data_IF_090340273919
#
_entry.id   IF_090340273919
#
_cell.length_a   1.000
_cell.length_b   1.000
_cell.length_c   1.000
_cell.angle_alpha   90.00
_cell.angle_beta   90.00
_cell.angle_gamma   90.00
#
_symmetry.space_group_name_H-M   'P 1'
#
loop_
_entity.id
_entity.type
_entity.pdbx_description
1 polymer ?
#
# COMPACT_ATOMS: atom_id res chain seq x y z
N UNK A 1 -13.66 -8.73 -6.84
CA UNK A 1 -12.01 -9.33 -6.95
C UNK A 1 -12.29 -10.89 -7.19
N UNK A 2 -11.22 -11.29 -8.18
CA UNK A 2 -11.52 -12.65 -8.61
C UNK A 2 -11.10 -13.62 -7.25
N UNK A 3 -11.65 -15.06 -7.16
CA UNK A 3 -11.13 -15.86 -5.74
C UNK A 3 -8.90 -15.83 -6.36
N UNK A 4 -8.58 -15.45 -6.97
CA UNK A 4 -7.33 -16.33 -6.96
C UNK A 4 -6.52 -15.18 -6.35
N UNK A 5 -6.64 -13.77 -6.18
CA UNK A 5 -6.24 -12.76 -5.48
C UNK A 5 -7.05 -12.48 -4.34
N UNK A 6 -8.10 -13.37 -3.67
CA UNK A 6 -8.46 -12.64 -2.31
C UNK A 6 -8.35 -13.55 -1.80
N UNK A 7 -7.95 -12.92 -0.34
CA UNK A 7 -7.37 -13.52 1.16
C UNK A 7 -8.55 -13.74 1.70
N UNK A 8 -9.36 -14.68 2.54
CA UNK A 8 -10.41 -15.05 2.72
C UNK A 8 -10.44 -14.03 4.09
N UNK A 9 -9.72 -13.65 4.98
CA UNK A 9 -10.37 -12.22 6.19
C UNK A 9 -10.94 -11.24 4.96
N UNK A 10 -10.19 -10.43 4.12
CA UNK A 10 -10.35 -9.47 3.60
C UNK A 10 -11.80 -9.81 2.60
N UNK A 11 -11.44 -10.94 1.95
CA UNK A 11 -12.71 -11.40 0.99
C UNK A 11 -14.06 -11.30 2.26
N UNK A 12 -14.20 -12.05 3.30
CA UNK A 12 -15.09 -12.08 4.18
C UNK A 12 -15.63 -10.84 4.56
N UNK A 13 -14.93 -9.86 4.56
CA UNK A 13 -15.35 -8.87 4.89
C UNK A 13 -16.66 -8.16 3.81
N UNK A 14 -16.10 -8.29 2.69
CA UNK A 14 -16.93 -7.74 1.06
C UNK A 14 -17.77 -9.09 0.91
N UNK A 15 -18.52 -10.32 1.56
CA UNK A 15 -19.16 -11.31 1.20
C UNK A 15 -20.68 -11.00 1.56
N UNK A 16 -21.60 -10.76 0.58
CA UNK A 16 -23.21 -10.55 0.35
C UNK A 16 -24.10 -10.82 2.08
N UNK A 17 -23.34 -11.65 2.57
CA UNK A 17 -23.82 -12.35 3.75
C UNK A 17 -23.07 -10.84 5.11
N UNK A 18 -21.60 -10.82 4.83
CA UNK A 18 -21.28 -9.97 5.88
C UNK A 18 -21.81 -8.35 5.63
N UNK A 19 -22.33 -8.12 4.58
CA UNK A 19 -22.81 -6.58 4.38
C UNK A 19 -24.45 -6.51 4.78
N UNK A 20 -25.05 -7.54 5.01
CA UNK A 20 -26.56 -7.54 5.29
C UNK A 20 -26.55 -7.71 7.39
N UNK A 21 -25.67 -8.63 7.40
CA UNK A 21 -25.47 -9.09 8.48
C UNK A 21 -24.64 -7.53 9.35
N UNK A 22 -24.32 -6.53 8.76
CA UNK A 22 -23.76 -5.24 8.92
C UNK A 22 -24.86 -4.32 9.21
N UNK A 23 -25.63 -4.60 8.20
CA UNK A 23 -26.76 -4.00 7.66
C UNK A 23 -27.60 -3.69 9.29
N UNK A 24 -28.30 -5.46 9.44
CA UNK A 24 -28.70 -5.85 10.12
C UNK A 24 -27.82 -5.55 11.78
N UNK A 25 -26.93 -5.23 11.78
CA UNK A 25 -26.55 -4.51 13.32
C UNK A 25 -27.06 -2.75 13.09
N UNK A 26 -26.56 -2.34 12.32
CA UNK A 26 -27.31 -0.99 12.60
C UNK A 26 -28.59 -1.02 12.41
N UNK A 27 -29.37 -1.70 11.90
CA UNK A 27 -30.91 -1.37 12.62
C UNK A 27 -31.14 -2.05 13.61
N UNK A 28 -30.87 -3.32 14.63
CA UNK A 28 -31.10 -3.26 15.91
C UNK A 28 -30.24 -2.28 16.45
N UNK A 29 -29.30 -1.45 16.09
CA UNK A 29 -28.56 -0.61 17.36
C UNK A 29 -29.76 0.70 17.30
N UNK A 30 -30.18 1.03 15.92
CA UNK A 30 -30.91 2.30 15.68
C UNK A 30 -32.37 2.14 16.48
N UNK A 31 -33.07 1.03 16.81
CA UNK A 31 -33.72 0.38 17.25
C UNK A 31 -33.87 0.69 18.49
N UNK A 32 -32.68 0.26 19.42
CA UNK A 32 -32.34 0.06 20.60
C UNK A 32 -31.90 1.84 21.25
N UNK A 33 -31.65 2.76 20.73
CA UNK A 33 -31.41 4.04 20.30
C UNK A 33 -33.15 4.49 20.70
N UNK A 34 -33.55 4.36 19.88
CA UNK A 34 -35.58 4.79 20.10
C UNK A 34 -35.95 4.28 20.81
N UNK A 35 -35.82 2.98 21.59
CA UNK A 35 -36.29 2.43 22.34
C UNK A 35 -35.41 3.72 23.90
N UNK A 36 -34.25 3.94 23.60
CA UNK A 36 -33.77 4.53 24.86
C UNK A 36 -34.45 6.11 25.52
N UNK A 37 -35.06 6.82 24.07
CA UNK A 37 -35.47 8.05 23.92
C UNK A 37 -37.01 7.58 24.07
N UNK A 38 -37.34 6.27 23.95
CA UNK A 38 -39.00 6.44 24.90
C UNK A 38 -39.74 6.55 23.19
N UNK A 39 -39.35 5.85 21.86
CA UNK A 39 -39.68 6.24 21.05
C UNK A 39 -40.56 4.94 20.78
N UNK A 40 -39.80 3.82 20.80
CA UNK A 40 -40.85 2.68 20.95
C UNK A 40 -40.67 2.14 22.36
N UNK A 41 -41.23 0.73 22.52
CA UNK A 41 -41.29 0.12 23.59
C UNK A 41 -39.78 -0.60 23.97
N UNK A 42 -39.53 -0.66 25.03
CA UNK A 42 -37.88 -1.86 25.00
C UNK A 42 -38.04 -2.85 25.29
N UNK A 43 -39.34 -3.41 25.40
CA UNK A 43 -39.41 -4.73 24.67
C UNK A 43 -39.41 -5.45 23.19
N UNK A 44 -39.67 -3.83 22.65
CA UNK A 44 -39.85 -4.16 21.47
C UNK A 44 -38.21 -4.64 20.90
N UNK A 45 -37.33 -3.57 21.17
CA UNK A 45 -36.53 -3.24 21.31
C UNK A 45 -35.31 -4.78 20.87
N UNK A 46 -35.56 -5.41 22.32
CA UNK A 46 -35.23 -6.69 23.03
C UNK A 46 -35.57 -7.74 21.96
N UNK A 47 -36.73 -7.43 21.37
CA UNK A 47 -37.44 -8.54 20.61
C UNK A 47 -36.74 -8.28 19.20
N UNK A 48 -36.64 -7.20 18.77
CA UNK A 48 -35.79 -7.10 17.86
C UNK A 48 -34.39 -7.75 17.54
N UNK A 49 -33.65 -7.79 18.33
CA UNK A 49 -32.35 -7.62 18.85
C UNK A 49 -32.58 -9.37 18.69
N UNK A 50 -33.14 -10.16 19.41
CA UNK A 50 -33.14 -11.44 19.51
C UNK A 50 -33.58 -12.18 18.12
N UNK A 51 -34.73 -11.65 17.50
CA UNK A 51 -35.52 -12.39 16.38
C UNK A 51 -34.46 -11.97 15.10
N UNK A 52 -33.98 -10.56 14.71
CA UNK A 52 -33.83 -9.95 13.40
C UNK A 52 -32.93 -11.14 12.78
N UNK A 53 -33.12 -11.63 12.21
CA UNK A 53 -32.52 -13.13 11.18
C UNK A 53 -33.16 -12.35 9.95
N UNK A 54 -32.27 -12.87 8.71
CA UNK A 54 -32.47 -12.79 7.57
C UNK A 54 -32.24 -14.25 6.63
N UNK A 55 -32.33 -14.22 5.22
CA UNK A 55 -32.03 -15.27 4.14
C UNK A 55 -31.87 -14.06 2.96
N UNK A 56 -30.91 -14.42 2.66
CA UNK A 56 -29.88 -13.53 0.86
C UNK A 56 -30.87 -14.31 0.19
N UNK A 57 -31.52 -15.01 0.13
CA UNK A 57 -32.37 -15.87 -1.32
C UNK A 57 -34.06 -15.00 -1.25
N UNK A 58 -33.96 -14.76 -0.03
CA UNK A 58 -35.45 -13.97 0.46
C UNK A 58 -35.28 -13.11 0.11
N UNK A 59 -34.49 -12.01 0.50
CA UNK A 59 -33.97 -11.21 0.33
C UNK A 59 -34.07 -10.66 -1.20
N UNK A 60 -33.69 -11.32 -2.02
CA UNK A 60 -33.58 -11.42 -3.59
C UNK A 60 -34.80 -11.85 -4.30
N UNK A 61 -35.70 -12.64 -3.80
CA UNK A 61 -37.30 -12.89 -3.99
C UNK A 61 -37.64 -11.60 -3.82
N UNK A 62 -37.46 -10.87 -2.83
CA UNK A 62 -38.74 -9.51 -2.29
C UNK A 62 -37.85 -8.46 -3.24
N UNK A 63 -36.34 -8.29 -3.39
CA UNK A 63 -35.86 -7.11 -4.36
C UNK A 63 -36.59 -7.60 -5.61
N UNK A 64 -36.45 -8.74 -6.18
CA UNK A 64 -36.95 -9.27 -7.94
C UNK A 64 -38.33 -8.50 -8.13
N UNK A 65 -39.33 -8.19 -7.16
CA UNK A 65 -40.49 -7.60 -6.97
C UNK A 65 -40.49 -6.13 -6.89
N UNK A 66 -39.57 -5.59 -5.70
CA UNK A 66 -39.41 -4.24 -5.28
C UNK A 66 -39.03 -3.53 -6.11
N UNK A 67 -38.01 -3.96 -6.41
CA UNK A 67 -37.07 -3.51 -7.05
C UNK A 67 -35.64 -2.44 -6.04
N UNK A 68 -35.91 -2.94 -4.99
CA UNK A 68 -35.64 -1.91 -4.05
C UNK A 68 -34.66 -2.73 -2.72
N UNK A 69 -33.13 -2.59 -2.75
CA UNK A 69 -32.45 -3.87 -1.82
C UNK A 69 -32.59 -3.31 -0.44
N UNK A 70 -33.18 -2.45 -0.07
CA UNK A 70 -33.09 -2.06 1.32
C UNK A 70 -34.31 -2.14 1.47
N UNK A 71 -35.49 -1.69 0.83
CA UNK A 71 -36.78 -2.09 1.28
C UNK A 71 -37.18 -3.53 1.11
N UNK A 72 -36.38 -4.65 0.19
CA UNK A 72 -36.52 -5.88 0.81
C UNK A 72 -35.66 -6.50 1.70
N UNK A 73 -34.60 -6.10 2.03
CA UNK A 73 -34.15 -6.33 3.33
C UNK A 73 -34.86 -5.86 4.77
N UNK A 74 -34.98 -4.68 5.05
CA UNK A 74 -36.25 -4.35 6.19
C UNK A 74 -37.45 -5.20 5.95
N UNK A 75 -38.02 -5.64 4.98
CA UNK A 75 -39.64 -6.63 4.87
C UNK A 75 -39.10 -7.97 5.11
N UNK A 76 -37.57 -8.50 4.76
CA UNK A 76 -37.64 -9.74 5.43
C UNK A 76 -36.75 -10.15 7.12
N UNK A 77 -36.52 -8.81 7.26
CA UNK A 77 -35.71 -8.31 8.64
C UNK A 77 -37.17 -8.38 9.50
N UNK A 78 -38.40 -7.60 9.33
CA UNK A 78 -40.18 -7.87 10.06
C UNK A 78 -40.47 -8.93 9.97
N UNK A 79 -40.68 -9.68 8.69
CA UNK A 79 -41.19 -11.25 8.55
C UNK A 79 -40.71 -12.33 9.48
N UNK A 80 -39.21 -12.16 10.53
CA UNK A 80 -38.79 -12.70 11.33
C UNK A 80 -39.32 -12.63 12.72
N UNK A 81 -39.26 -11.31 12.53
CA UNK A 81 -38.93 -10.36 14.65
C UNK A 81 -40.63 -10.46 14.39
N UNK A 82 -41.63 -10.58 13.43
CA UNK A 82 -43.28 -10.15 13.81
C UNK A 82 -43.65 -8.94 14.06
N UNK A 83 -44.64 -8.82 15.22
CA UNK A 83 -44.96 -8.10 15.61
C UNK A 83 -44.49 -6.58 16.00
N UNK A 84 -43.30 -6.77 16.81
CA UNK A 84 -41.98 -5.19 16.56
C UNK A 84 -41.51 -4.83 15.58
N UNK A 85 -41.58 -6.00 14.52
CA UNK A 85 -40.75 -5.90 12.74
C UNK A 85 -41.44 -4.42 12.30
N UNK A 86 -42.58 -3.92 13.25
CA UNK A 86 -43.17 -2.42 12.71
C UNK A 86 -42.15 -1.25 13.03
N UNK A 87 -41.24 -1.60 13.78
CA UNK A 87 -40.47 -0.44 14.35
C UNK A 87 -38.82 -0.27 13.96
N UNK A 88 -38.34 -1.67 12.91
CA UNK A 88 -37.34 -1.64 12.37
C UNK A 88 -37.60 -0.64 11.38
N UNK A 89 -36.00 0.44 11.40
CA UNK A 89 -36.10 1.18 10.03
C UNK A 89 -36.98 2.64 10.14
N UNK A 90 -37.13 2.60 11.57
CA UNK A 90 -38.41 4.33 12.09
C UNK A 90 -37.43 5.39 11.69
N UNK A 91 -37.92 6.05 11.08
CA UNK A 91 -37.34 7.08 10.53
C UNK A 91 -36.55 7.43 9.99
N UNK A 92 -35.59 6.31 9.60
CA UNK A 92 -34.30 6.26 8.70
C UNK A 92 -34.85 6.36 7.34
N UNK A 93 -33.52 6.66 6.40
CA UNK A 93 -33.51 6.21 4.83
C UNK A 93 -32.27 5.33 5.09
N UNK A 94 -32.43 4.58 3.46
CA UNK A 94 -31.88 3.71 3.38
C UNK A 94 -30.38 3.71 3.66
N UNK A 95 -29.52 4.79 3.16
CA UNK A 95 -28.50 5.38 3.03
C UNK A 95 -28.11 5.72 4.78
N UNK A 96 -28.69 5.66 5.46
CA UNK A 96 -28.43 5.79 7.50
C UNK A 96 -27.91 4.51 7.14
N UNK A 97 -28.50 3.36 6.95
CA UNK A 97 -28.02 2.05 7.44
C UNK A 97 -26.88 1.71 6.64
N UNK A 98 -26.64 1.78 4.68
CA UNK A 98 -25.84 1.60 4.26
C UNK A 98 -24.32 2.24 4.06
N UNK A 99 -24.93 3.48 4.27
CA UNK A 99 -23.13 4.33 4.47
C UNK A 99 -22.55 4.36 6.06
N UNK A 100 -23.33 3.52 6.76
CA UNK A 100 -22.98 3.41 8.12
C UNK A 100 -22.07 1.94 8.49
N UNK A 101 -22.97 1.39 7.24
CA UNK A 101 -22.70 -0.28 7.49
C UNK A 101 -21.01 0.02 6.97
N UNK A 102 -21.31 0.74 5.33
CA UNK A 102 -20.06 0.90 4.98
C UNK A 102 -19.24 1.50 5.49
N UNK A 103 -18.69 2.57 6.57
CA UNK A 103 -17.77 3.01 6.92
C UNK A 103 -17.51 1.89 8.37
N UNK A 104 -18.41 0.99 9.02
CA UNK A 104 -17.74 0.06 9.88
C UNK A 104 -17.02 -1.18 8.58
N UNK A 105 -17.57 -1.03 7.50
CA UNK A 105 -16.46 -2.69 7.00
C UNK A 105 -15.58 -2.07 6.21
N UNK A 106 -15.27 -0.70 5.72
CA UNK A 106 -14.20 0.23 5.83
C UNK A 106 -12.93 0.31 6.98
N UNK A 107 -13.81 0.40 8.24
CA UNK A 107 -13.13 0.36 9.48
C UNK A 107 -12.16 -1.00 9.51
N UNK A 108 -12.75 -2.24 8.92
CA UNK A 108 -12.80 -3.67 9.23
C UNK A 108 -11.11 -3.84 7.97
N UNK A 109 -11.72 -3.36 6.96
CA UNK A 109 -10.84 -3.92 6.19
C UNK A 109 -9.34 -2.82 6.06
N UNK A 110 -9.34 -1.46 6.57
CA UNK A 110 -8.13 -0.60 6.83
C UNK A 110 -7.26 -1.24 8.71
N UNK A 111 -7.97 -1.79 9.12
CA UNK A 111 -7.43 -2.55 10.37
C UNK A 111 -6.72 -3.49 9.56
N UNK A 112 -7.04 -4.60 8.92
CA UNK A 112 -6.13 -5.49 7.63
C UNK A 112 -5.25 -5.21 7.31
N UNK A 113 -5.38 -4.05 6.43
CA UNK A 113 -4.43 -3.27 5.79
C UNK A 113 -3.16 -2.72 6.49
N UNK A 114 -3.46 -1.78 7.53
CA UNK A 114 -2.53 -1.68 8.50
C UNK A 114 -1.53 -2.79 9.10
N UNK A 115 -2.11 -3.67 9.32
CA UNK A 115 -1.50 -5.20 9.94
C UNK A 115 -0.68 -5.46 9.44
N UNK A 116 -0.83 -5.54 7.58
CA UNK A 116 -0.18 -6.36 6.72
C UNK A 116 0.77 -4.85 6.40
N UNK A 117 0.91 -3.82 6.47
CA UNK A 117 1.82 -2.63 6.37
C UNK A 117 2.96 -3.17 7.57
N UNK A 118 2.43 -3.38 8.49
CA UNK A 118 3.73 -3.64 9.68
C UNK A 118 3.99 -4.18 9.92
N UNK A 119 3.47 -5.56 9.32
CA UNK A 119 4.58 -7.14 9.02
C UNK A 119 5.08 -6.84 7.83
N UNK A 120 4.93 -6.08 7.13
CA UNK A 120 5.92 -5.58 5.37
C UNK A 120 6.90 -4.87 6.36
N UNK A 121 6.94 -3.72 7.05
CA UNK A 121 7.80 -3.08 7.74
C UNK A 121 8.74 -3.61 8.27
N UNK A 122 8.38 -5.17 8.94
CA UNK A 122 9.15 -5.59 10.09
C UNK A 122 10.18 -6.54 9.57
N UNK A 123 9.34 -7.40 8.02
CA UNK A 123 10.67 -7.60 7.48
C UNK A 123 11.72 -6.83 6.92
N UNK A 124 11.15 -5.25 6.27
CA UNK A 124 12.25 -4.68 5.91
C UNK A 124 13.05 -4.55 6.43
N UNK A 125 12.89 -3.87 8.19
CA UNK A 125 13.92 -3.68 9.43
C UNK A 125 14.77 -5.20 9.28
N UNK A 126 14.29 -6.34 9.15
CA UNK A 126 15.05 -7.25 9.77
C UNK A 126 15.81 -7.21 8.33
N UNK A 127 15.36 -7.50 7.13
CA UNK A 127 16.04 -7.57 5.57
C UNK A 127 17.50 -6.49 5.62
N UNK A 128 16.75 -5.27 5.92
CA UNK A 128 17.82 -4.11 6.25
C UNK A 128 19.05 -4.44 6.64
N UNK A 129 18.59 -4.46 8.11
CA UNK A 129 20.08 -5.04 9.16
C UNK A 129 20.63 -6.21 8.34
N UNK A 130 20.19 -7.23 8.35
CA UNK A 130 21.58 -8.19 7.12
C UNK A 130 21.91 -8.34 5.64
N UNK A 131 21.43 -7.13 5.56
CA UNK A 131 22.43 -6.65 3.97
C UNK A 131 22.88 -5.05 4.05
N UNK A 132 22.68 -4.58 5.43
CA UNK A 132 23.34 -3.47 6.22
C UNK A 132 24.75 -3.18 5.53
N UNK A 133 25.96 -3.52 5.47
CA UNK A 133 27.26 -3.76 4.98
C UNK A 133 27.44 -4.56 3.42
N UNK A 134 26.43 -5.18 2.86
CA UNK A 134 26.48 -5.72 1.38
C UNK A 134 26.83 -4.61 0.37
N UNK A 135 27.76 -4.08 0.07
CA UNK A 135 27.78 -3.35 -0.96
C UNK A 135 27.57 -3.82 -2.53
N UNK A 136 26.65 -2.72 -2.56
CA UNK A 136 26.37 -2.55 -4.30
C UNK A 136 26.15 -1.46 -4.99
N UNK A 137 26.31 -1.76 -6.18
CA UNK A 137 26.40 -0.47 -7.33
C UNK A 137 25.33 0.39 -7.47
N UNK A 138 25.09 1.57 -6.78
CA UNK A 138 24.44 2.42 -6.98
C UNK A 138 24.17 3.04 -8.92
N UNK A 139 22.93 2.87 -9.41
CA UNK A 139 22.76 3.06 -10.48
C UNK A 139 21.93 4.60 -10.50
N UNK A 140 22.17 5.40 -11.47
CA UNK A 140 21.58 6.27 -12.24
C UNK A 140 21.23 6.38 -13.86
N UNK A 141 20.24 6.74 -14.14
CA UNK A 141 19.97 6.76 -15.56
C UNK A 141 19.91 4.90 -16.13
N UNK A 142 20.20 3.98 -14.91
CA UNK A 142 21.18 3.03 -15.53
C UNK A 142 22.21 2.54 -15.48
N UNK A 143 23.42 3.92 -15.35
CA UNK A 143 24.42 3.58 -15.35
C UNK A 143 25.46 3.36 -13.86
N UNK A 144 26.11 3.18 -13.61
CA UNK A 144 26.71 2.82 -12.48
C UNK A 144 27.40 4.35 -12.34
N UNK A 145 27.13 4.62 -10.74
CA UNK A 145 27.56 5.87 -10.03
C UNK A 145 28.45 5.40 -8.97
N UNK A 146 28.10 5.33 -8.42
CA UNK A 146 28.80 5.31 -6.79
C UNK A 146 28.36 3.64 -6.08
N UNK A 147 28.95 3.32 -5.11
CA UNK A 147 28.86 2.30 -4.54
C UNK A 147 27.51 2.84 -2.84
N UNK A 148 27.17 1.70 -2.53
CA UNK A 148 25.71 2.25 -1.71
C UNK A 148 26.25 0.70 -0.91
N UNK A 149 25.09 0.12 -0.13
CA UNK A 149 24.49 -0.97 0.48
C UNK A 149 23.15 -1.45 -0.09
N UNK A 150 23.22 -2.94 -0.05
CA UNK A 150 21.84 -3.51 -0.48
C UNK A 150 20.56 -3.18 0.73
N UNK A 151 21.56 -3.10 2.36
CA UNK A 151 20.86 -2.42 3.31
C UNK A 151 20.56 -1.28 3.08
N UNK A 152 20.84 -0.12 2.49
CA UNK A 152 20.33 1.06 2.34
C UNK A 152 19.24 1.01 1.31
N UNK A 153 19.63 0.33 0.35
CA UNK A 153 18.57 0.28 -0.65
C UNK A 153 16.68 0.01 0.02
N UNK A 154 17.46 -1.26 1.09
CA UNK A 154 16.13 -1.68 1.41
C UNK A 154 15.43 -0.71 2.72
N UNK A 155 16.18 0.43 3.52
CA UNK A 155 16.05 1.28 4.33
C UNK A 155 15.32 2.05 3.58
N UNK A 156 15.41 2.56 2.60
CA UNK A 156 14.58 3.42 1.41
C UNK A 156 13.37 2.98 1.45
N UNK A 157 12.99 1.64 1.11
CA UNK A 157 11.56 0.98 1.38
C UNK A 157 11.45 1.09 2.38
N UNK A 158 11.77 1.06 3.80
CA UNK A 158 11.14 0.94 4.88
C UNK A 158 10.85 2.90 5.07
N UNK A 159 11.75 3.35 4.81
CA UNK A 159 10.99 4.67 5.64
C UNK A 159 9.78 5.29 4.78
N UNK A 160 9.72 4.59 3.13
CA UNK A 160 8.77 4.83 2.31
C UNK A 160 7.29 3.97 3.31
N UNK A 161 7.36 2.52 3.70
CA UNK A 161 6.29 1.94 4.07
C UNK A 161 6.30 2.49 5.28
N UNK A 162 6.89 3.17 6.21
CA UNK A 162 6.45 4.12 7.66
C UNK A 162 5.28 4.60 7.32
N UNK A 163 5.56 5.60 6.53
CA UNK A 163 4.92 6.87 5.45
C UNK A 163 3.57 6.48 5.18
N UNK A 164 3.42 4.98 4.72
CA UNK A 164 2.16 4.35 4.06
C UNK A 164 1.33 4.09 5.35
N UNK A 165 1.86 3.44 6.34
CA UNK A 165 1.26 3.24 7.79
C UNK A 165 0.72 4.29 8.05
N UNK A 166 0.82 5.36 7.97
CA UNK A 166 0.69 7.00 8.75
C UNK A 166 -0.49 7.72 7.73
N UNK A 167 -0.26 6.90 6.23
CA UNK A 167 -1.40 7.30 5.75
C UNK A 167 -2.17 6.97 5.39
N UNK A 168 -2.34 5.26 5.76
CA UNK A 168 -3.29 4.47 5.91
C UNK A 168 -4.06 4.76 7.53
N UNK A 169 -3.45 4.99 8.47
CA UNK A 169 -3.95 5.29 9.91
C UNK A 169 -5.06 6.47 9.93
N UNK A 170 -4.64 8.03 8.61
CA UNK A 170 -5.09 8.14 8.44
C UNK A 170 -6.39 8.50 7.59
N UNK A 171 -6.33 7.38 6.84
CA UNK A 171 -7.53 7.06 5.66
C UNK A 171 -8.25 6.22 6.53
N UNK A 172 -8.03 5.66 7.30
CA UNK A 172 -9.13 4.45 8.30
C UNK A 172 -9.97 5.93 9.18
N UNK A 173 -8.98 6.94 9.52
CA UNK A 173 -10.03 8.02 10.35
C UNK A 173 -10.80 8.41 9.27
N UNK A 174 -10.22 8.96 8.50
CA UNK A 174 -11.47 9.44 7.22
C UNK A 174 -12.55 8.52 6.49
N UNK A 175 -12.51 7.33 6.74
CA UNK A 175 -13.49 6.37 5.89
C UNK A 175 -14.23 5.68 7.44
N UNK A 176 -13.80 5.99 8.76
CA UNK A 176 -14.65 5.44 9.59
C UNK A 176 -15.24 6.37 10.66
N UNK A 177 -16.70 6.25 9.56
CA UNK A 177 -17.63 7.49 9.72
C UNK A 177 -19.08 6.63 9.54
N UNK A 178 -19.71 7.13 10.42
CA UNK A 178 -21.00 6.87 10.04
C UNK A 178 -22.26 8.34 9.85
N UNK A 179 -23.78 7.95 9.22
CA UNK A 179 -24.75 9.10 9.39
C UNK A 179 -25.87 8.40 9.52
N UNK A 180 -26.47 8.72 10.43
CA UNK A 180 -27.82 8.55 10.55
C UNK A 180 -28.95 10.37 10.76
N UNK A 181 -29.13 10.44 9.55
CA UNK A 181 -29.38 11.93 9.57
C UNK A 181 -30.85 12.22 8.84
N UNK A 182 -31.60 11.22 8.42
CA UNK A 182 -32.66 10.89 7.36
C UNK A 182 -32.56 11.57 5.61
N UNK A 183 -33.36 11.91 5.34
CA UNK A 183 -33.62 11.17 3.57
C UNK A 183 -32.71 13.28 3.57
N UNK A 184 -32.30 13.82 3.88
CA UNK A 184 -31.54 15.18 3.12
C UNK A 184 -30.48 15.64 4.57
N UNK A 185 -30.14 15.11 5.71
CA UNK A 185 -29.32 15.26 6.42
C UNK A 185 -29.76 16.09 7.90
N UNK A 186 -31.09 16.54 8.06
CA UNK A 186 -31.87 17.37 9.09
C UNK A 186 -32.64 17.15 10.23
N UNK A 187 -32.19 15.90 10.06
CA UNK A 187 -32.46 15.06 11.28
C UNK A 187 -34.45 14.87 11.57
N UNK A 188 -35.25 15.17 10.14
CA UNK A 188 -36.48 15.66 10.51
C UNK A 188 -37.34 14.52 11.20
N UNK A 189 -36.96 13.47 10.78
CA UNK A 189 -37.85 11.86 11.35
C UNK A 189 -36.66 11.52 12.13
N UNK A 190 -35.65 11.46 12.68
CA UNK A 190 -35.04 10.87 13.85
C UNK A 190 -34.18 11.66 14.23
N UNK A 191 -34.06 11.43 16.01
CA UNK A 191 -33.16 12.38 16.82
C UNK A 191 -31.78 12.04 16.61
N UNK A 192 -30.91 13.04 16.51
CA UNK A 192 -29.44 12.99 16.24
C UNK A 192 -28.64 11.95 17.48
N UNK A 193 -29.81 11.90 18.59
CA UNK A 193 -28.96 10.91 19.71
C UNK A 193 -28.94 9.60 18.80
N UNK A 194 -29.37 9.16 17.97
CA UNK A 194 -29.80 7.70 17.19
C UNK A 194 -28.45 7.27 16.99
N UNK A 195 -28.04 8.59 15.42
CA UNK A 195 -26.24 9.10 15.04
C UNK A 195 -25.34 8.32 16.20
N UNK A 196 -25.39 9.25 17.14
CA UNK A 196 -24.09 9.12 18.40
C UNK A 196 -24.28 8.04 19.03
N UNK A 197 -25.54 7.26 19.23
CA UNK A 197 -25.73 5.70 19.83
C UNK A 197 -25.04 4.83 19.11
N UNK A 198 -25.36 4.53 17.66
CA UNK A 198 -25.27 3.29 16.60
C UNK A 198 -23.14 3.46 16.39
N UNK A 199 -22.92 5.14 15.96
CA UNK A 199 -21.65 5.27 15.46
C UNK A 199 -20.67 4.94 16.90
N UNK A 200 -21.11 4.67 18.28
CA UNK A 200 -20.14 5.09 19.41
C UNK A 200 -20.21 3.08 19.64
N UNK A 201 -21.71 2.55 19.47
CA UNK A 201 -21.71 1.18 19.54
C UNK A 201 -20.27 0.40 18.73
N UNK A 202 -20.58 0.85 17.21
CA UNK A 202 -19.74 0.55 15.99
C UNK A 202 -18.60 1.07 16.28
N UNK A 203 -17.93 1.34 17.23
CA UNK A 203 -16.82 2.04 17.44
C UNK A 203 -16.42 2.89 15.99
N UNK A 204 -17.45 3.93 15.49
CA UNK A 204 -16.94 4.68 14.96
C UNK A 204 -16.92 6.04 14.70
N UNK A 205 -17.08 6.89 14.34
CA UNK A 205 -17.40 8.80 14.38
C UNK A 205 -18.88 8.87 13.86
N UNK A 206 -19.91 9.76 14.23
CA UNK A 206 -20.96 10.36 13.89
C UNK A 206 -20.11 11.78 12.79
N UNK A 207 -20.81 11.78 11.60
CA UNK A 207 -20.00 12.88 10.51
C UNK A 207 -21.06 14.47 11.31
N UNK A 208 -20.16 15.03 11.63
CA UNK A 208 -20.69 16.68 11.89
C UNK A 208 -21.56 16.62 10.95
N UNK A 209 -21.76 17.04 9.27
CA UNK A 209 -23.02 16.87 8.52
C UNK A 209 -22.96 15.96 7.30
N UNK A 210 -24.07 15.69 7.22
CA UNK A 210 -23.97 14.99 5.99
C UNK A 210 -25.46 15.58 4.81
N UNK A 211 -25.95 14.88 3.73
CA UNK A 211 -27.13 15.13 3.26
C UNK A 211 -27.67 13.53 3.31
N UNK A 212 -27.78 13.63 1.83
CA UNK A 212 -28.89 12.02 1.95
C UNK A 212 -27.79 10.73 2.42
N UNK A 213 -26.36 11.33 2.19
CA UNK A 213 -25.73 10.26 1.97
C UNK A 213 -24.34 10.93 2.77
N UNK A 214 -23.05 10.29 3.20
CA UNK A 214 -21.77 11.23 3.32
C UNK A 214 -20.88 11.34 2.30
N UNK A 215 -20.41 12.68 2.13
CA UNK A 215 -19.32 12.92 1.17
C UNK A 215 -18.57 12.52 0.45
N UNK A 216 -18.43 12.09 -0.80
CA UNK A 216 -17.87 11.14 -1.28
C UNK A 216 -15.84 11.52 -1.57
N UNK A 217 -15.54 12.24 -1.18
CA UNK A 217 -14.53 12.87 -0.88
C UNK A 217 -14.03 11.92 -0.03
N UNK A 218 -14.09 11.58 1.24
CA UNK A 218 -13.90 10.33 2.10
C UNK A 218 -13.17 9.34 1.34
N UNK A 219 -14.14 8.73 0.45
CA UNK A 219 -14.15 7.71 -0.01
C UNK A 219 -12.79 7.52 -1.16
N UNK A 220 -12.84 8.96 -1.95
CA UNK A 220 -11.87 9.04 -3.04
C UNK A 220 -10.31 9.02 -2.19
N UNK A 221 -10.68 9.73 -0.95
CA UNK A 221 -9.01 10.05 -0.04
C UNK A 221 -8.93 8.59 0.25
N UNK A 222 -9.93 7.73 0.49
CA UNK A 222 -9.37 6.72 1.20
C UNK A 222 -8.58 5.73 -0.17
N UNK A 223 -9.35 5.59 -1.36
CA UNK A 223 -8.78 4.88 -2.67
C UNK A 223 -7.48 5.25 -3.10
N UNK A 224 -7.28 6.77 -3.34
CA UNK A 224 -6.36 7.46 -4.21
C UNK A 224 -4.90 7.06 -2.72
N UNK A 225 -5.55 6.96 -1.16
CA UNK A 225 -4.37 6.07 -0.64
C UNK A 225 -3.86 4.86 -0.54
N UNK A 226 -4.60 4.26 -1.14
CA UNK A 226 -4.65 2.98 -1.56
C UNK A 226 -3.63 2.54 -2.74
N UNK A 227 -4.27 3.31 -3.71
CA UNK A 227 -3.12 3.80 -5.13
C UNK A 227 -1.71 4.09 -4.80
N UNK A 228 -1.80 5.06 -3.94
CA UNK A 228 -0.08 5.27 -3.49
C UNK A 228 0.72 4.01 -3.13
N UNK A 229 -0.39 3.54 -1.88
CA UNK A 229 0.64 2.01 -1.28
C UNK A 229 0.89 1.21 -2.59
N UNK A 230 -0.52 0.97 -3.31
CA UNK A 230 0.07 0.10 -4.05
C UNK A 230 1.18 0.37 -5.31
N UNK A 231 1.36 2.07 -5.71
CA UNK A 231 2.64 2.63 -6.45
C UNK A 231 4.13 2.22 -5.07
N UNK A 232 4.23 1.96 -4.40
CA UNK A 232 5.32 1.59 -3.44
C UNK A 232 5.85 0.18 -3.85
N UNK A 233 4.54 -0.55 -3.86
CA UNK A 233 4.54 -1.68 -3.81
C UNK A 233 5.26 -2.24 -5.37
N UNK A 234 4.93 -1.03 -6.44
CA UNK A 234 4.85 -1.49 -7.87
C UNK A 234 6.69 -1.07 -8.08
N UNK A 235 6.72 0.11 -7.64
CA UNK A 235 8.21 0.61 -7.85
C UNK A 235 9.33 -0.11 -6.85
N UNK A 236 8.72 -1.00 -5.70
CA UNK A 236 9.82 -1.94 -5.00
C UNK A 236 10.02 -3.69 -6.20
N UNK A 237 8.50 -4.11 -6.49
CA UNK A 237 8.84 -5.21 -7.41
C UNK A 237 9.52 -4.83 -8.81
N UNK A 238 9.17 -3.19 -9.22
CA UNK A 238 10.16 -3.46 -10.51
C UNK A 238 11.25 -3.12 -10.33
N UNK A 239 11.97 -2.76 -8.98
CA UNK A 239 13.48 -2.57 -8.08
C UNK A 239 13.76 -4.29 -8.79
N UNK A 240 13.32 -5.05 -8.13
CA UNK A 240 13.40 -6.86 -8.33
C UNK A 240 13.67 -7.31 -9.16
N UNK A 241 12.56 -6.67 -10.07
CA UNK A 241 12.72 -7.17 -11.38
C UNK A 241 14.13 -6.72 -12.05
N UNK A 242 14.46 -5.11 -12.29
CA UNK A 242 15.64 -5.12 -12.58
C UNK A 242 16.86 -5.92 -12.33
N UNK A 243 16.65 -6.32 -10.96
CA UNK A 243 17.87 -6.73 -10.07
C UNK A 243 17.75 -8.08 -10.41
N UNK A 244 17.13 -9.14 -10.83
CA UNK A 244 16.94 -10.26 -11.32
C UNK A 244 16.83 -10.25 -12.99
N UNK A 245 17.51 -9.17 -13.52
CA UNK A 245 18.14 -9.55 -14.94
C UNK A 245 19.07 -10.00 -15.65
N UNK A 246 18.99 -11.39 -15.97
CA UNK A 246 20.20 -12.27 -16.81
C UNK A 246 21.61 -11.39 -16.75
N UNK A 247 21.32 -10.15 -17.18
CA UNK A 247 22.77 -8.92 -17.24
C UNK A 247 23.24 -8.78 -15.53
N UNK A 248 22.31 -8.93 -14.69
CA UNK A 248 22.25 -8.25 -13.21
C UNK A 248 22.65 -9.34 -12.66
N UNK A 249 21.74 -10.09 -12.03
CA UNK A 249 21.64 -10.83 -11.28
C UNK A 249 22.17 -10.76 -10.19
N UNK A 250 21.58 -9.51 -9.43
CA UNK A 250 22.14 -9.24 -8.13
C UNK A 250 21.01 -9.75 -6.73
N UNK A 251 20.13 -9.70 -7.49
CA UNK A 251 18.78 -10.41 -6.35
C UNK A 251 17.70 -11.02 -7.42
N UNK A 252 17.33 -12.09 -6.67
CA UNK A 252 15.79 -12.97 -7.65
C UNK A 252 15.02 -12.99 -6.49
N UNK A 253 13.53 -13.72 -7.15
CA UNK A 253 12.55 -14.07 -6.18
C UNK A 253 12.56 -15.56 -6.03
N UNK A 254 12.05 -16.30 -4.48
CA UNK A 254 12.50 -17.52 -4.31
C UNK A 254 11.89 -18.54 -4.90
N UNK A 255 12.13 -18.94 -5.79
CA UNK A 255 12.18 -20.05 -6.71
C UNK A 255 12.33 -21.64 -5.70
N UNK A 256 10.86 -22.05 -6.00
CA UNK A 256 10.82 -23.43 -4.99
C UNK A 256 11.39 -24.81 -5.59
N UNK A 257 10.97 -25.35 -5.17
CA UNK A 257 11.84 -26.86 -5.74
C UNK A 257 10.63 -27.43 -6.37
N UNK A 258 9.79 -27.25 -6.55
CA UNK A 258 8.68 -27.98 -7.51
C UNK A 258 8.01 -26.88 -8.20
N UNK A 259 8.35 -25.47 -8.38
CA UNK A 259 8.02 -24.47 -8.93
C UNK A 259 8.56 -24.95 -10.46
N UNK A 260 7.69 -24.35 -11.44
CA UNK A 260 7.82 -24.29 -13.15
C UNK A 260 8.20 -23.08 -13.63
N UNK A 261 9.64 -21.99 -13.85
CA UNK A 261 9.69 -20.81 -14.19
C UNK A 261 8.59 -20.72 -16.06
N UNK A 262 8.93 -21.82 -16.37
CA UNK A 262 9.02 -21.93 -18.27
C UNK A 262 8.52 -23.28 -18.52
N UNK A 263 7.60 -23.24 -19.66
CA UNK A 263 7.09 -24.47 -20.00
C UNK A 263 7.76 -24.81 -21.08
N UNK A 264 8.81 -24.53 -21.68
CA UNK A 264 9.49 -24.86 -22.32
C UNK A 264 11.53 -25.03 -22.24
N UNK A 265 11.41 -23.78 -21.27
CA UNK A 265 13.17 -23.30 -20.56
C UNK A 265 12.62 -23.59 -19.25
N UNK A 266 13.34 -25.51 -18.88
CA UNK A 266 13.59 -25.45 -17.43
C UNK A 266 14.06 -24.77 -16.13
N UNK A 267 15.37 -24.25 -17.11
CA UNK A 267 16.00 -23.51 -16.35
C UNK A 267 15.97 -22.16 -15.84
N UNK A 268 14.43 -21.35 -16.42
CA UNK A 268 14.24 -20.27 -16.76
C UNK A 268 13.27 -19.61 -15.07
N UNK A 269 13.92 -18.53 -14.65
CA UNK A 269 13.00 -18.23 -13.17
C UNK A 269 12.62 -16.80 -13.45
N UNK A 270 11.61 -16.82 -13.83
CA UNK A 270 11.02 -15.68 -13.80
C UNK A 270 10.12 -14.20 -12.91
N UNK A 271 10.56 -13.44 -12.76
CA UNK A 271 10.65 -12.42 -11.46
C UNK A 271 8.17 -12.46 -11.32
N UNK A 272 7.66 -13.92 -11.84
CA UNK A 272 6.54 -13.36 -11.99
C UNK A 272 5.25 -13.04 -10.99
N UNK A 273 6.00 -12.90 -9.61
CA UNK A 273 5.18 -12.66 -8.45
C UNK A 273 5.36 -11.08 -8.54
N UNK A 274 6.41 -10.49 -8.96
CA UNK A 274 7.28 -9.07 -9.28
C UNK A 274 5.97 -8.50 -10.12
N UNK A 275 5.96 -9.16 -11.37
CA UNK A 275 4.97 -8.36 -12.35
C UNK A 275 3.95 -8.24 -12.23
N UNK A 276 3.25 -9.62 -11.12
CA UNK A 276 1.76 -9.25 -11.08
C UNK A 276 1.44 -7.79 -9.29
N UNK A 277 3.01 -7.86 -9.09
CA UNK A 277 2.46 -6.69 -7.77
C UNK A 277 2.32 -5.39 -9.20
N UNK A 278 3.42 -5.83 -9.74
CA UNK A 278 2.93 -4.64 -11.25
C UNK A 278 2.07 -4.28 -11.83
N UNK A 279 0.81 -4.83 -12.21
CA UNK A 279 0.08 -5.71 -12.98
C UNK A 279 -1.51 -4.95 -11.64
N UNK A 280 -1.27 -5.51 -10.34
CA UNK A 280 -2.29 -5.16 -9.44
C UNK A 280 -2.50 -3.47 -9.33
N UNK A 281 -1.15 -2.85 -9.07
CA UNK A 281 -1.32 -1.76 -9.14
C UNK A 281 -2.10 -1.01 -9.70
N UNK A 282 -1.46 -1.22 -11.61
CA UNK A 282 -2.79 -0.26 -11.98
C UNK A 282 -4.18 -0.86 -12.18
N UNK A 283 -4.77 -1.66 -11.53
CA UNK A 283 -6.04 -1.94 -11.03
C UNK A 283 -6.58 -0.75 -10.33
N UNK A 284 -6.04 -1.11 -9.04
CA UNK A 284 -6.10 0.04 -7.95
C UNK A 284 -5.73 1.61 -8.04
N UNK A 285 -4.90 2.26 -9.35
CA UNK A 285 -4.77 3.41 -9.89
C UNK A 285 -5.94 3.70 -10.53
N UNK A 286 -6.61 3.05 -11.36
CA UNK A 286 -7.94 3.20 -11.70
C UNK A 286 -8.99 3.37 -11.17
N UNK A 287 -9.21 2.92 -9.66
CA UNK A 287 -10.13 2.53 -9.23
C UNK A 287 -10.37 3.59 -8.27
N UNK A 288 -9.01 4.50 -8.18
CA UNK A 288 -8.51 5.74 -7.40
C UNK A 288 -9.43 6.90 -8.32
N UNK A 289 -9.23 6.62 -10.04
CA UNK A 289 -9.93 7.58 -10.56
C UNK A 289 -11.22 7.38 -10.49
N UNK A 290 -11.66 6.71 -10.42
CA UNK A 290 -13.34 6.27 -10.44
C UNK A 290 -14.09 6.64 -9.30
N UNK A 291 -13.09 6.56 -7.98
CA UNK A 291 -13.10 7.22 -7.16
C UNK A 291 -13.58 8.75 -7.02
N UNK A 292 -12.41 9.25 -7.21
CA UNK A 292 -12.84 10.86 -7.58
C UNK A 292 -13.70 10.93 -8.37
N UNK A 293 -14.82 10.46 -9.50
CA UNK A 293 -15.38 10.77 -9.74
C UNK A 293 -16.83 10.91 -9.28
N UNK A 294 -16.82 10.29 -8.50
CA UNK A 294 -18.19 10.10 -7.41
C UNK A 294 -18.08 11.05 -6.59
N UNK A 295 -17.01 11.52 -6.29
CA UNK A 295 -17.32 13.29 -5.68
C UNK A 295 -18.31 14.32 -6.37
N UNK A 296 -18.77 14.27 -7.23
CA UNK A 296 -19.37 15.29 -7.74
C UNK A 296 -21.15 14.62 -7.99
N UNK A 297 -21.93 14.23 -7.21
CA UNK A 297 -23.07 13.86 -6.85
C UNK A 297 -24.02 15.30 -7.11
N UNK A 298 -25.19 14.86 -7.89
CA UNK A 298 -26.07 15.54 -7.62
C UNK A 298 -26.92 16.30 -6.63
N UNK A 299 -27.06 17.56 -6.45
CA UNK A 299 -27.71 18.34 -4.96
C UNK A 299 -27.11 17.04 -3.59
N UNK A 300 -28.56 17.00 -2.95
CA UNK A 300 -28.35 16.23 -1.64
C UNK A 300 -28.15 14.26 -2.15
N UNK A 301 -28.44 14.02 -2.72
CA UNK A 301 -27.88 12.45 -3.56
C UNK A 301 -28.39 12.43 -4.99
N UNK A 302 -27.62 12.01 -5.83
CA UNK A 302 -27.66 10.75 -6.69
C UNK A 302 -27.03 9.86 -6.56
N UNK A 303 -28.00 8.35 -7.40
CA UNK A 303 -27.53 7.06 -7.09
C UNK A 303 -25.80 6.74 -8.16
N UNK A 304 -25.24 7.09 -8.64
CA UNK A 304 -24.29 7.36 -9.96
C UNK A 304 -23.36 6.78 -9.16
N UNK A 305 -22.58 7.25 -8.04
CA UNK A 305 -21.74 6.29 -6.94
C UNK A 305 -22.09 4.74 -6.92
N UNK A 306 -23.17 4.58 -6.52
CA UNK A 306 -23.40 3.23 -6.08
C UNK A 306 -22.59 2.46 -6.72
N UNK A 307 -23.11 1.95 -7.82
CA UNK A 307 -22.63 1.11 -9.08
C UNK A 307 -21.33 0.98 -8.79
N UNK A 308 -20.66 1.99 -8.93
CA UNK A 308 -18.93 2.24 -8.54
C UNK A 308 -18.43 2.02 -7.64
N UNK A 309 -18.73 2.24 -6.52
CA UNK A 309 -18.42 2.08 -4.65
C UNK A 309 -18.66 0.26 -4.84
N UNK A 310 -19.64 -0.31 -5.26
CA UNK A 310 -19.85 -2.00 -5.12
C UNK A 310 -19.00 -2.54 -5.77
N UNK A 311 -18.02 -1.67 -6.74
CA UNK A 311 -16.93 -2.39 -7.32
C UNK A 311 -15.53 -2.05 -6.99
N UNK A 312 -15.00 -0.88 -6.80
CA UNK A 312 -13.68 -0.24 -6.80
C UNK A 312 -13.40 -0.35 -5.15
N UNK A 313 -14.11 -0.46 -4.13
CA UNK A 313 -13.88 -0.54 -2.84
C UNK A 313 -13.63 -1.86 -2.09
N UNK A 314 -14.54 -2.96 -2.41
CA UNK A 314 -13.89 -4.61 -2.30
C UNK A 314 -12.80 -4.53 -3.15
N UNK A 315 -12.73 -4.42 -4.86
CA UNK A 315 -11.51 -4.73 -5.47
C UNK A 315 -10.21 -3.86 -5.14
N UNK A 316 -10.50 -2.97 -4.56
CA UNK A 316 -9.29 -2.09 -4.13
C UNK A 316 -8.45 -2.96 -2.89
N UNK A 317 -9.41 -2.99 -1.70
CA UNK A 317 -8.55 -3.51 -0.48
C UNK A 317 -8.30 -4.65 -0.39
N UNK A 318 -8.91 -5.69 -1.19
CA UNK A 318 -8.62 -7.34 -1.53
C UNK A 318 -7.58 -7.48 -2.22
N UNK A 319 -7.49 -6.25 -3.44
CA UNK A 319 -5.83 -6.48 -4.01
C UNK A 319 -4.62 -6.05 -3.43
N UNK A 320 -4.82 -5.14 -2.99
CA UNK A 320 -3.94 -4.49 -1.84
C UNK A 320 -3.44 -5.09 -0.54
N UNK A 321 -4.20 -5.68 0.25
CA UNK A 321 -4.10 -6.86 1.16
C UNK A 321 -3.20 -8.05 0.07
N UNK A 322 -4.43 -8.92 -0.80
CA UNK A 322 -3.02 -9.20 -1.74
C UNK A 322 -1.64 -8.95 -1.80
N UNK A 323 -1.82 -8.19 -2.61
CA UNK A 323 -0.35 -7.28 -2.75
C UNK A 323 0.39 -7.60 -1.71
N UNK A 324 0.48 -7.01 -0.35
CA UNK A 324 0.99 -6.15 0.97
C UNK A 324 1.56 -7.91 1.27
N UNK A 325 0.59 -8.76 1.90
CA UNK A 325 0.75 -10.24 1.74
C UNK A 325 1.85 -10.93 1.25
N UNK A 326 1.18 -10.73 0.09
CA UNK A 326 2.69 -11.57 -1.26
C UNK A 326 3.65 -11.38 -1.25
N UNK A 327 3.65 -9.63 -1.54
CA UNK A 327 4.77 -9.12 -1.34
C UNK A 327 5.98 -9.04 0.02
N UNK A 328 5.59 -9.04 0.96
CA UNK A 328 5.99 -9.46 2.19
C UNK A 328 6.78 -10.46 1.99
N UNK A 329 6.22 -11.39 1.72
CA UNK A 329 6.68 -12.97 1.49
C UNK A 329 7.80 -13.29 0.32
N UNK A 330 8.04 -12.08 -0.60
CA UNK A 330 9.12 -11.96 -1.43
C UNK A 330 10.17 -11.10 -1.28
N UNK A 331 9.72 -10.31 -0.50
CA UNK A 331 10.91 -9.72 0.08
C UNK A 331 11.88 -10.13 1.50
N UNK A 332 10.98 -11.32 1.89
CA UNK A 332 11.36 -12.10 3.46
C UNK A 332 12.32 -13.13 2.87
N UNK A 333 11.69 -13.56 1.99
CA UNK A 333 12.94 -14.85 1.26
C UNK A 333 13.21 -14.35 -0.30
N UNK A 334 13.47 -13.21 -0.48
CA UNK A 334 14.85 -12.79 -1.47
C UNK A 334 15.77 -13.25 -1.31
N UNK A 335 16.27 -13.81 -2.44
CA UNK A 335 17.51 -14.31 -2.59
C UNK A 335 18.37 -13.43 -3.20
N UNK A 336 19.79 -13.04 -2.35
CA UNK A 336 20.08 -12.34 -2.12
C UNK A 336 21.61 -12.72 -3.12
N UNK A 337 22.86 -12.08 -3.92
CA UNK A 337 23.83 -12.67 -4.48
C UNK A 337 24.70 -11.68 -4.01
N UNK A 338 25.48 -11.43 -2.55
CA UNK A 338 26.50 -10.67 -2.58
C UNK A 338 27.87 -10.62 -3.11
N UNK A 339 28.48 -11.91 -3.87
CA UNK A 339 29.33 -11.89 -4.93
C UNK A 339 29.14 -11.08 -6.24
N UNK A 340 27.86 -11.38 -6.80
CA UNK A 340 27.60 -11.15 -7.91
C UNK A 340 27.68 -9.05 -7.99
N UNK A 341 26.97 -9.10 -6.76
CA UNK A 341 26.87 -7.51 -6.26
C UNK A 341 28.53 -6.55 -6.60
N UNK A 342 29.30 -7.41 -5.95
CA UNK A 342 31.01 -6.57 -5.89
C UNK A 342 31.67 -7.32 -7.02
N UNK A 343 30.90 -8.07 -8.16
CA UNK A 343 31.33 -8.14 -9.10
C UNK A 343 31.29 -7.02 -10.27
N UNK A 344 29.49 -6.89 -9.97
CA UNK A 344 29.17 -5.58 -10.82
C UNK A 344 29.61 -4.32 -10.47
N UNK A 345 30.13 -4.25 -9.36
CA UNK A 345 30.38 -3.05 -8.76
C UNK A 345 31.85 -2.39 -9.26
N UNK A 346 32.59 -3.73 -9.51
CA UNK A 346 33.73 -3.82 -10.33
C UNK A 346 33.86 -3.70 -11.77
N UNK A 347 32.47 -3.82 -12.36
CA UNK A 347 32.50 -4.16 -13.70
C UNK A 347 33.52 -2.78 -14.35
N UNK A 348 33.14 -1.67 -14.09
CA UNK A 348 33.83 -0.68 -14.89
C UNK A 348 35.17 -0.30 -14.51
N UNK A 349 36.05 -0.98 -14.12
CA UNK A 349 37.21 -1.31 -13.75
C UNK A 349 37.35 -0.14 -12.95
N UNK A 350 37.10 0.20 -11.51
CA UNK A 350 37.69 1.25 -10.99
C UNK A 350 37.15 2.50 -11.29
N UNK A 351 36.31 2.71 -11.90
CA UNK A 351 35.37 4.14 -13.03
C UNK A 351 34.82 4.78 -11.52
N UNK A 352 34.24 3.83 -10.92
CA UNK A 352 33.24 4.69 -9.84
C UNK A 352 34.12 5.64 -8.83
N UNK A 353 35.82 5.25 -8.40
CA UNK A 353 36.22 5.87 -7.69
C UNK A 353 36.92 6.79 -8.24
N UNK A 354 36.07 7.48 -9.16
CA UNK A 354 37.08 9.02 -10.05
C UNK A 354 36.31 10.32 -9.24
N UNK A 355 35.39 9.93 -8.43
CA UNK A 355 34.78 11.43 -7.17
C UNK A 355 35.39 11.52 -6.38
N UNK A 356 36.02 10.24 -6.12
CA UNK A 356 36.78 10.10 -4.23
C UNK A 356 38.12 10.53 -5.05
N UNK A 357 38.57 10.58 -5.87
CA UNK A 357 39.92 10.83 -6.49
C UNK A 357 40.29 12.46 -7.07
N UNK A 358 38.93 12.85 -8.01
CA UNK A 358 38.87 14.16 -8.01
C UNK A 358 38.83 15.64 -6.68
N UNK A 359 38.06 14.86 -5.46
CA UNK A 359 38.11 15.67 -4.60
C UNK A 359 39.02 15.25 -3.42
N UNK A 360 40.42 13.99 -3.52
CA UNK A 360 41.42 14.30 -2.98
C UNK A 360 42.38 15.14 -3.31
N UNK A 361 42.46 15.51 -4.75
CA UNK A 361 43.26 16.20 -5.74
C UNK A 361 42.88 17.58 -5.49
N UNK A 362 41.81 18.10 -5.43
CA UNK A 362 41.42 19.10 -5.12
C UNK A 362 42.19 19.81 -3.71
N UNK A 363 41.45 18.65 -2.48
CA UNK A 363 41.68 18.48 -1.17
C UNK A 363 43.27 18.86 -1.59
N UNK A 364 44.31 18.51 -1.89
CA UNK A 364 45.97 18.38 -1.82
C UNK A 364 46.42 19.67 -3.00
N UNK A 365 45.39 20.51 -3.48
CA UNK A 365 45.41 22.22 -4.11
C UNK A 365 45.63 21.86 -5.18
N UNK A 366 45.23 21.14 -5.81
CA UNK A 366 45.02 20.98 -7.36
C UNK A 366 43.54 22.16 -7.99
N UNK A 367 43.72 22.70 -8.69
CA UNK A 367 42.46 23.67 -9.83
C UNK A 367 41.44 22.30 -9.90
N UNK A 368 40.06 22.74 -8.95
CA UNK A 368 39.34 21.76 -9.87
C UNK A 368 39.58 21.57 -10.82
N UNK A 369 38.69 22.20 -11.86
CA UNK A 369 38.91 22.63 -13.71
C UNK A 369 40.33 21.50 -14.23
N UNK A 370 41.36 21.45 -13.82
CA UNK A 370 42.36 20.81 -13.98
C UNK A 370 42.69 19.28 -13.62
N UNK A 371 41.80 19.02 -12.11
CA UNK A 371 41.80 17.66 -11.59
C UNK A 371 41.35 17.12 -12.22
N UNK A 372 40.05 17.81 -12.65
CA UNK A 372 38.92 17.22 -13.51
C UNK A 372 39.41 16.43 -14.78
N UNK A 373 40.10 17.42 -15.87
CA UNK A 373 40.29 16.97 -16.76
C UNK A 373 41.72 15.91 -16.75
N UNK A 374 42.15 15.43 -15.72
CA UNK A 374 43.13 14.56 -15.62
C UNK A 374 42.52 13.25 -15.41
N UNK A 375 41.37 13.59 -14.17
CA UNK A 375 40.37 12.01 -14.17
C UNK A 375 39.80 12.20 -15.18
N UNK A 376 39.37 12.39 -16.15
CA UNK A 376 38.82 12.40 -17.18
C UNK A 376 39.57 11.80 -18.19
N UNK A 377 40.41 12.24 -18.85
CA UNK A 377 41.64 11.67 -19.43
C UNK A 377 41.93 10.17 -19.40
N UNK A 378 41.86 10.25 -18.11
CA UNK A 378 42.20 8.83 -18.00
C UNK A 378 41.51 7.71 -17.45
N UNK A 379 40.23 8.18 -17.07
CA UNK A 379 38.83 7.96 -17.02
C UNK A 379 38.50 6.96 -18.85
N UNK A 380 38.28 8.15 -19.65
CA UNK A 380 38.30 8.04 -21.37
C UNK A 380 39.40 6.65 -21.88
N UNK A 381 40.71 6.63 -21.63
CA UNK A 381 41.10 5.50 -21.53
C UNK A 381 40.43 4.12 -21.41
N UNK A 382 40.50 4.31 -20.02
CA UNK A 382 39.61 3.03 -19.78
C UNK A 382 38.40 2.65 -20.08
N UNK A 383 37.44 3.85 -20.77
CA UNK A 383 36.21 3.65 -21.22
C UNK A 383 36.32 3.13 -22.79
N UNK A 384 37.41 3.67 -23.20
CA UNK A 384 37.09 3.69 -24.67
C UNK A 384 38.46 2.97 -25.36
N UNK A 385 39.13 2.61 -24.87
CA UNK A 385 40.28 1.83 -24.91
C UNK A 385 40.79 0.63 -24.18
N UNK A 386 39.80 0.19 -22.86
CA UNK A 386 40.19 -0.39 -21.95
C UNK A 386 41.33 -0.86 -21.07
N UNK A 387 41.96 0.21 -21.29
CA UNK A 387 43.32 0.29 -20.41
C UNK A 387 42.79 0.38 -18.87
N UNK A 388 43.79 0.16 -17.88
CA UNK A 388 43.83 -0.16 -17.04
C UNK A 388 43.43 1.18 -15.91
N UNK A 389 42.89 1.55 -15.78
CA UNK A 389 42.34 3.14 -14.99
C UNK A 389 43.42 3.54 -13.83
N UNK A 390 43.63 2.79 -12.65
CA UNK A 390 44.71 2.76 -11.90
C UNK A 390 46.00 2.88 -12.26
N UNK A 391 46.56 1.84 -13.00
CA UNK A 391 47.59 2.32 -13.53
C UNK A 391 47.71 3.17 -14.64
N UNK A 392 47.09 3.65 -15.54
CA UNK A 392 47.07 5.33 -15.93
C UNK A 392 46.75 6.36 -15.27
N UNK A 393 46.40 6.46 -13.98
CA UNK A 393 46.39 7.34 -13.04
C UNK A 393 47.65 7.40 -12.42
N UNK A 394 48.58 6.24 -12.16
CA UNK A 394 50.14 6.46 -11.49
C UNK A 394 50.79 6.73 -12.51
N UNK A 395 50.85 6.47 -14.05
CA UNK A 395 51.82 7.17 -14.64
C UNK A 395 51.40 8.87 -15.10
N UNK A 396 50.11 9.07 -14.90
CA UNK A 396 49.84 10.47 -15.30
C UNK A 396 51.01 11.85 -14.56
N UNK A 397 51.46 12.31 -15.43
CA UNK A 397 52.45 13.14 -15.02
C UNK A 397 52.23 14.46 -14.35
N UNK A 398 51.22 14.78 -14.68
CA UNK A 398 50.58 15.90 -13.63
C UNK A 398 49.57 15.90 -12.19
N UNK A 399 48.89 14.35 -12.76
CA UNK A 399 48.61 13.58 -11.01
C UNK A 399 50.14 13.07 -10.24
N UNK A 400 50.70 12.81 -10.77
CA UNK A 400 52.00 13.00 -9.94
C UNK A 400 52.92 14.04 -9.81
N UNK A 401 52.33 15.24 -9.43
CA UNK A 401 53.13 16.50 -9.18
C UNK A 401 52.44 16.66 -7.73
N UNK A 402 50.82 16.05 -7.15
CA UNK A 402 50.23 16.36 -6.58
C UNK A 402 49.45 14.88 -5.56
N UNK A 403 49.94 13.70 -6.26
CA UNK A 403 49.67 12.98 -5.35
C UNK A 403 50.68 11.89 -5.46
N UNK A 404 51.04 11.20 -4.31
CA UNK A 404 51.51 9.48 -4.49
C UNK A 404 51.13 8.25 -5.49
N UNK A 405 51.75 7.51 -5.71
CA UNK A 405 51.30 5.85 -5.99
C UNK A 405 50.07 5.36 -4.54
N UNK A 406 50.52 5.58 -3.76
CA UNK A 406 50.06 5.05 -2.57
C UNK A 406 48.68 5.44 -2.34
N UNK A 407 48.57 7.24 -2.51
CA UNK A 407 47.94 7.95 -2.29
C UNK A 407 46.71 7.89 -2.91
N UNK A 408 46.91 7.35 -4.39
CA UNK A 408 46.04 7.06 -5.53
C UNK A 408 45.36 6.01 -5.23
N UNK A 409 46.19 4.94 -4.56
CA UNK A 409 45.92 3.32 -4.52
C UNK A 409 44.58 3.23 -3.31
N UNK A 410 44.90 4.41 -2.52
CA UNK A 410 43.88 4.71 -1.08
C UNK A 410 42.48 5.43 -1.99
N UNK A 411 42.72 5.80 -3.11
CA UNK A 411 41.09 6.08 -3.63
C UNK A 411 40.41 5.00 -3.40
N UNK A 412 41.03 3.95 -3.93
CA UNK A 412 40.30 2.43 -4.75
C UNK A 412 39.54 1.68 -3.83
N UNK A 413 39.00 2.10 -2.66
CA UNK A 413 38.73 1.41 -1.54
C UNK A 413 36.92 1.96 -1.34
N UNK A 414 36.09 0.71 -1.60
CA UNK A 414 34.66 0.86 -1.50
C UNK A 414 34.46 1.64 -0.09
N UNK A 415 35.06 1.35 1.12
CA UNK A 415 34.97 2.02 2.68
C UNK A 415 34.17 3.25 2.99
N UNK A 416 35.06 3.85 2.24
CA UNK A 416 35.04 5.67 1.67
C UNK A 416 34.04 6.19 1.75
N UNK A 417 33.45 4.81 0.52
CA UNK A 417 31.93 5.68 0.01
C UNK A 417 30.88 5.08 0.67
N UNK A 418 31.36 4.09 2.10
CA UNK A 418 30.15 3.68 2.94
C UNK A 418 30.31 3.81 4.08
N UNK A 419 31.06 5.10 4.85
CA UNK A 419 31.26 5.52 6.08
C UNK A 419 30.35 5.99 6.81
N UNK A 420 29.22 6.34 6.35
CA UNK A 420 28.56 6.92 6.87
C UNK A 420 26.64 5.92 6.80
N UNK A 421 27.10 4.74 6.41
CA UNK A 421 25.85 3.98 6.57
C UNK A 421 25.43 3.79 7.96
N UNK A 422 26.12 3.74 9.16
CA UNK A 422 25.72 3.52 10.53
C UNK A 422 25.40 4.71 10.42
N UNK A 423 25.33 6.34 10.51
CA UNK A 423 24.96 7.53 10.86
C UNK A 423 23.63 7.26 10.15
N UNK A 424 23.21 6.70 8.77
CA UNK A 424 22.16 6.54 8.27
C UNK A 424 20.90 5.50 8.70
N UNK A 425 21.66 4.57 9.16
CA UNK A 425 20.74 3.43 10.02
C UNK A 425 20.43 3.91 11.30
N UNK A 426 21.06 4.48 12.16
CA UNK A 426 20.66 5.39 13.46
C UNK A 426 19.74 6.08 13.33
N UNK A 427 19.28 6.81 11.80
CA UNK A 427 17.85 7.59 11.81
C UNK A 427 16.81 6.48 12.16
N UNK A 428 16.84 5.31 11.61
CA UNK A 428 15.75 4.09 11.91
C UNK A 428 15.91 3.62 12.69
N UNK A 429 16.85 3.96 14.16
CA UNK A 429 17.21 2.93 15.15
C UNK A 429 17.54 1.70 14.73
N UNK A 430 18.16 1.71 14.01
CA UNK A 430 18.75 0.53 13.37
C UNK A 430 20.39 0.11 13.30
#
# INVERSE_FOLDING_TARGET
>A
MIERYTNEVMGSIWSEQNEWDTLKQVEILASEAQAELGNIPKEAAEQIREKAAFSVDRIHEIEAETHHDIAAFVSNLSENIGEAGKYVHLGLTSTDVKDTALGYMLKQASEILLADLEAFRDVLRRRAVEFKYTPTIGRTHGIHAEATTFGLKLCMWLAETERNIERMKRAKEVVSVGKISGAVGTYADVDPFVEEYVCKKLGITPSPISTQTLQRDRHAEFVTILAVIASSIDKFATEIRHLQRTEVREAEEYFSPKQKGSSIMPHKRNPITCERMCGLARVIRGNAQAAMEDVALWHERDISHSSVERIILPDSTIALDYMLTTFTRVVDKLIVYPEKMMEDLQLTGGLIYSPILLNTLVEKGAVREQAYRWVQRNAMKRWLEGEDFLENLKKDEDIATVMTHEEIEACFDVKKMLSHVDTIFARFGL
#
